data_IF_805919549139
#
_entry.id   IF_805919549139
#
_cell.length_a   1.000
_cell.length_b   1.000
_cell.length_c   1.000
_cell.angle_alpha   90.00
_cell.angle_beta   90.00
_cell.angle_gamma   90.00
#
_symmetry.space_group_name_H-M   'P 1'
#
loop_
_entity.id
_entity.type
_entity.pdbx_description
1 polymer ?
#
# COMPACT_ATOMS: atom_id res chain seq x y z
N UNK A 1 0.95 32.44 8.26
CA UNK A 1 0.03 31.38 7.65
C UNK A 1 1.03 30.18 7.02
N UNK A 2 2.47 30.98 6.26
CA UNK A 2 2.89 29.91 5.30
C UNK A 2 4.00 29.11 6.60
N UNK A 3 4.56 29.43 7.06
CA UNK A 3 5.59 28.67 8.10
C UNK A 3 5.01 27.79 9.08
N UNK A 4 3.92 27.31 9.11
CA UNK A 4 3.46 26.34 9.77
C UNK A 4 3.15 25.08 9.09
N UNK A 5 2.90 25.44 7.67
CA UNK A 5 2.33 23.75 6.53
C UNK A 5 3.66 23.74 5.98
N UNK A 6 4.58 24.53 5.85
CA UNK A 6 5.92 24.31 5.48
C UNK A 6 6.31 23.60 6.61
N UNK A 7 6.84 23.56 7.94
CA UNK A 7 7.16 22.92 8.83
C UNK A 7 6.27 20.98 9.37
N UNK A 8 5.02 21.48 9.38
CA UNK A 8 4.58 20.50 9.22
C UNK A 8 4.94 19.09 8.07
N UNK A 9 4.84 19.75 6.66
CA UNK A 9 5.41 18.97 5.40
C UNK A 9 6.74 18.49 5.97
N UNK A 10 7.82 19.65 6.04
CA UNK A 10 9.14 19.29 6.37
C UNK A 10 9.08 18.09 7.59
N UNK A 11 8.29 18.08 8.65
CA UNK A 11 8.76 16.78 9.51
C UNK A 11 8.32 16.17 9.01
N UNK A 12 6.97 15.42 8.39
CA UNK A 12 6.73 14.55 7.75
C UNK A 12 7.48 13.94 6.23
N UNK A 13 8.27 14.78 5.57
CA UNK A 13 9.20 14.36 4.41
C UNK A 13 10.35 13.84 5.32
N UNK A 14 10.80 14.51 6.44
CA UNK A 14 12.54 14.02 7.18
C UNK A 14 11.77 12.82 7.44
N UNK A 15 10.58 12.56 8.11
CA UNK A 15 10.56 10.83 8.99
C UNK A 15 9.86 10.06 7.68
N UNK A 16 9.71 10.63 7.26
CA UNK A 16 9.18 9.48 5.53
C UNK A 16 10.57 9.17 4.83
N UNK A 17 11.64 10.02 4.94
CA UNK A 17 12.90 10.05 3.96
C UNK A 17 13.19 8.54 4.69
N UNK A 18 13.68 8.25 5.84
CA UNK A 18 14.01 6.72 5.87
C UNK A 18 13.19 5.85 5.16
N UNK A 19 12.10 5.60 5.52
CA UNK A 19 11.54 4.40 4.38
C UNK A 19 11.42 4.40 2.95
N UNK A 20 11.58 5.84 2.58
CA UNK A 20 11.72 5.71 1.21
C UNK A 20 13.14 5.43 0.63
N UNK A 21 14.49 6.11 1.80
CA UNK A 21 15.71 5.28 1.23
C UNK A 21 15.79 3.86 1.21
N UNK A 22 14.93 3.22 2.24
CA UNK A 22 15.07 1.85 2.72
C UNK A 22 13.82 1.09 0.68
N UNK A 23 12.94 1.91 0.70
CA UNK A 23 12.26 1.65 -0.37
C UNK A 23 12.79 1.28 -1.63
N UNK A 24 14.29 2.33 -1.98
CA UNK A 24 14.59 2.11 -3.64
C UNK A 24 15.94 1.15 -2.99
N UNK A 25 16.75 1.10 -1.94
CA UNK A 25 17.88 0.16 -1.70
C UNK A 25 16.93 -1.25 -1.80
N UNK A 26 15.61 -1.95 -1.44
CA UNK A 26 15.35 -2.55 -1.85
C UNK A 26 15.24 -3.18 -3.50
N UNK A 27 14.55 -2.12 -3.91
CA UNK A 27 13.73 -2.11 -5.04
C UNK A 27 15.10 -2.30 -6.20
N UNK A 28 16.68 -2.14 -6.12
CA UNK A 28 17.63 -1.69 -6.54
C UNK A 28 18.04 -3.45 -6.29
N UNK A 29 17.77 -4.03 -5.16
CA UNK A 29 18.51 -5.56 -4.33
C UNK A 29 17.87 -6.37 -4.94
N UNK A 30 16.29 -6.35 -5.27
CA UNK A 30 15.65 -7.06 -6.08
C UNK A 30 15.86 -7.55 -7.52
N UNK A 31 16.40 -6.40 -8.05
CA UNK A 31 17.39 -6.24 -9.38
C UNK A 31 18.73 -7.25 -9.27
N UNK A 32 19.26 -6.65 -8.07
CA UNK A 32 21.05 -7.15 -8.16
C UNK A 32 20.90 -8.47 -7.61
N UNK A 33 19.78 -8.83 -6.62
CA UNK A 33 19.94 -10.71 -6.26
C UNK A 33 19.35 -11.29 -7.51
N UNK A 34 18.60 -10.94 -8.35
CA UNK A 34 18.05 -11.85 -9.27
C UNK A 34 19.31 -11.96 -10.97
N UNK A 35 19.91 -10.72 -10.68
CA UNK A 35 21.35 -11.37 -12.04
C UNK A 35 22.19 -11.97 -11.57
N UNK A 36 22.19 -11.94 -10.02
CA UNK A 36 23.42 -12.48 -9.04
C UNK A 36 22.76 -13.93 -9.22
N UNK A 37 21.45 -14.27 -9.31
CA UNK A 37 21.20 -15.77 -9.09
C UNK A 37 21.10 -16.21 -10.84
N UNK A 38 20.88 -15.14 -11.92
CA UNK A 38 21.35 -15.83 -13.26
C UNK A 38 22.79 -16.04 -13.41
N UNK A 39 23.49 -15.07 -13.00
CA UNK A 39 24.83 -15.38 -13.42
C UNK A 39 25.62 -16.80 -12.75
N UNK A 40 25.04 -16.99 -11.42
CA UNK A 40 25.30 -17.96 -10.60
C UNK A 40 24.96 -18.99 -11.48
N UNK A 41 23.60 -19.64 -11.66
CA UNK A 41 22.97 -20.35 -12.33
C UNK A 41 22.94 -21.23 -13.20
N UNK A 42 23.21 -20.19 -14.28
CA UNK A 42 23.18 -20.38 -16.01
C UNK A 42 24.75 -19.87 -16.13
N UNK A 43 25.65 -20.15 -15.19
CA UNK A 43 26.93 -20.31 -15.68
C UNK A 43 27.38 -21.60 -16.98
N UNK A 44 27.73 -21.10 -17.98
CA UNK A 44 28.28 -22.67 -18.49
C UNK A 44 29.39 -23.15 -18.03
N UNK A 45 30.31 -22.69 -17.34
CA UNK A 45 31.62 -23.27 -16.61
C UNK A 45 31.11 -24.17 -15.67
N UNK A 46 29.63 -23.78 -15.04
CA UNK A 46 29.69 -24.51 -13.78
C UNK A 46 28.35 -25.67 -14.29
N UNK A 47 27.26 -25.37 -15.09
CA UNK A 47 26.23 -26.08 -16.00
C UNK A 47 26.72 -27.46 -16.61
N UNK A 48 27.97 -27.26 -17.43
CA UNK A 48 28.61 -28.15 -17.81
C UNK A 48 29.49 -29.38 -16.76
N UNK A 49 29.62 -29.01 -15.90
CA UNK A 49 29.96 -29.70 -14.30
C UNK A 49 29.20 -30.82 -13.83
N UNK A 50 27.56 -30.17 -14.36
CA UNK A 50 26.37 -31.23 -13.57
C UNK A 50 26.05 -32.26 -14.52
N UNK A 51 27.12 -32.62 -15.65
CA UNK A 51 26.98 -33.94 -16.43
C UNK A 51 27.37 -34.88 -16.32
N UNK A 52 26.81 -35.67 -15.13
CA UNK A 52 27.57 -37.40 -13.98
C UNK A 52 26.95 -38.07 -15.13
N UNK A 53 27.41 -39.41 -14.81
CA UNK A 53 26.82 -40.41 -15.32
C UNK A 53 26.01 -41.17 -14.05
N UNK A 54 24.80 -41.18 -14.29
CA UNK A 54 23.88 -41.38 -13.33
C UNK A 54 23.88 -42.88 -13.23
N UNK A 55 23.73 -43.43 -11.71
CA UNK A 55 24.16 -45.25 -10.86
C UNK A 55 22.59 -45.24 -10.59
N UNK A 56 22.17 -46.56 -11.15
CA UNK A 56 21.19 -47.36 -10.12
C UNK A 56 19.92 -46.61 -10.98
N UNK A 57 19.42 -46.19 -9.45
CA UNK A 57 17.99 -45.88 -9.44
C UNK A 57 18.02 -44.05 -9.91
N UNK A 58 19.22 -43.55 -10.07
CA UNK A 58 19.50 -42.02 -9.60
C UNK A 58 18.40 -41.60 -11.66
N UNK A 59 18.21 -40.29 -11.28
CA UNK A 59 17.66 -39.73 -13.03
C UNK A 59 19.37 -38.97 -13.74
N UNK A 60 19.51 -39.48 -14.96
CA UNK A 60 20.27 -38.30 -15.41
C UNK A 60 19.98 -37.13 -15.35
N UNK A 61 20.62 -36.34 -14.72
CA UNK A 61 20.62 -34.31 -15.05
C UNK A 61 21.03 -34.28 -16.30
N UNK A 62 20.27 -33.28 -16.92
CA UNK A 62 20.60 -32.72 -18.12
C UNK A 62 20.24 -31.25 -18.06
N UNK A 63 21.55 -30.28 -17.91
CA UNK A 63 20.87 -28.97 -17.96
C UNK A 63 20.06 -28.51 -18.73
N UNK A 64 20.42 -28.66 -20.19
CA UNK A 64 19.58 -27.96 -21.07
C UNK A 64 18.03 -28.92 -21.23
N UNK A 65 17.37 -29.73 -20.31
CA UNK A 65 16.40 -30.45 -20.24
C UNK A 65 15.35 -29.40 -18.78
N UNK A 66 16.30 -28.79 -18.00
CA UNK A 66 15.48 -28.32 -17.08
C UNK A 66 15.66 -26.61 -16.78
N UNK A 67 16.81 -26.06 -17.88
CA UNK A 67 17.56 -24.97 -17.94
C UNK A 67 15.93 -23.62 -17.83
N UNK A 68 15.45 -24.13 -19.29
CA UNK A 68 13.63 -23.41 -19.55
C UNK A 68 12.90 -23.64 -18.39
N UNK A 69 12.85 -24.35 -17.45
CA UNK A 69 12.14 -24.26 -16.83
C UNK A 69 12.71 -23.30 -15.03
N UNK A 70 14.06 -23.76 -15.06
CA UNK A 70 14.73 -22.69 -14.28
C UNK A 70 14.70 -21.16 -14.72
N UNK A 71 14.41 -20.95 -16.03
CA UNK A 71 14.26 -19.52 -16.37
C UNK A 71 13.57 -18.84 -16.08
N UNK A 72 11.96 -20.04 -16.24
CA UNK A 72 10.53 -19.14 -15.47
C UNK A 72 10.60 -19.14 -14.39
N UNK A 73 11.58 -19.81 -12.91
CA UNK A 73 11.20 -19.08 -11.93
C UNK A 73 12.19 -17.59 -11.85
N UNK A 74 12.95 -17.34 -12.63
CA UNK A 74 13.47 -16.01 -12.54
C UNK A 74 13.05 -15.43 -13.57
N UNK A 75 11.95 -15.00 -13.62
CA UNK A 75 11.41 -13.89 -14.56
C UNK A 75 12.02 -12.69 -14.18
N UNK A 76 11.81 -11.77 -15.48
CA UNK A 76 12.38 -10.28 -15.26
C UNK A 76 11.13 -9.35 -14.44
N UNK A 77 11.36 -8.03 -13.88
CA UNK A 77 10.22 -7.46 -12.99
C UNK A 77 9.04 -7.16 -14.55
N UNK A 78 8.88 -6.86 -15.46
CA UNK A 78 7.80 -6.38 -16.16
C UNK A 78 6.99 -7.53 -16.05
N UNK A 79 7.68 -9.02 -16.29
CA UNK A 79 6.38 -10.34 -16.11
C UNK A 79 5.90 -10.69 -14.78
N UNK A 80 6.97 -9.99 -14.19
CA UNK A 80 6.05 -9.99 -12.12
C UNK A 80 5.31 -8.73 -11.91
N UNK A 81 5.62 -8.06 -13.20
CA UNK A 81 4.16 -7.23 -12.38
C UNK A 81 3.22 -7.46 -13.64
N UNK A 82 3.17 -7.68 -14.11
CA UNK A 82 2.27 -8.03 -15.02
C UNK A 82 1.64 -9.55 -14.61
N UNK A 83 2.09 -10.09 -14.07
CA UNK A 83 1.66 -11.44 -13.52
C UNK A 83 1.03 -11.26 -12.18
N UNK A 84 1.04 -10.32 -11.55
CA UNK A 84 0.97 -9.48 -10.12
C UNK A 84 -0.19 -9.03 -10.38
N UNK A 85 -0.35 -8.26 -12.00
CA UNK A 85 -1.58 -7.31 -12.18
C UNK A 85 -3.00 -8.40 -12.52
N UNK A 86 -2.32 -9.43 -13.14
CA UNK A 86 -3.27 -10.22 -13.85
C UNK A 86 -4.07 -10.96 -12.44
N UNK A 87 -3.52 -11.23 -11.33
CA UNK A 87 -4.00 -11.96 -10.28
C UNK A 87 -4.71 -10.77 -9.67
N UNK A 88 -4.42 -9.62 -9.56
CA UNK A 88 -5.95 -8.42 -9.07
C UNK A 88 -7.57 -9.17 -8.80
N UNK A 89 -7.74 -9.86 -8.33
CA UNK A 89 -9.50 -10.35 -7.65
C UNK A 89 -9.54 -8.86 -6.82
N UNK A 90 -10.55 -8.37 -6.93
CA UNK A 90 -11.63 -7.44 -6.36
C UNK A 90 -11.20 -7.48 -5.39
N UNK A 91 -10.14 -7.97 -4.19
CA UNK A 91 -10.59 -7.90 -3.03
C UNK A 91 -8.87 -8.05 -2.40
N UNK A 92 -7.91 -8.38 -3.35
CA UNK A 92 -6.52 -8.58 -2.96
C UNK A 92 -5.81 -8.22 -4.18
N UNK A 93 -4.82 -7.05 -3.21
CA UNK A 93 -3.90 -6.28 -3.59
C UNK A 93 -2.83 -7.10 -4.51
N UNK A 94 -2.18 -6.36 -5.79
CA UNK A 94 -1.03 -7.17 -6.27
C UNK A 94 -0.14 -7.28 -5.67
N UNK A 95 0.25 -8.54 -5.84
CA UNK A 95 1.62 -9.13 -4.77
C UNK A 95 2.80 -9.60 -5.83
N UNK A 96 3.45 -9.26 -6.00
CA UNK A 96 5.10 -9.64 -6.35
C UNK A 96 5.45 -10.75 -5.98
N UNK A 97 5.39 -10.99 -4.29
CA UNK A 97 5.72 -12.46 -3.81
C UNK A 97 4.75 -13.28 -4.31
N UNK A 98 3.49 -13.23 -4.62
CA UNK A 98 2.64 -13.94 -5.18
C UNK A 98 2.92 -14.29 -7.00
N UNK A 99 2.80 -13.39 -7.57
CA UNK A 99 3.44 -13.78 -8.42
C UNK A 99 4.73 -13.95 -8.62
N UNK A 100 5.57 -14.33 -8.26
CA UNK A 100 6.94 -15.36 -8.18
C UNK A 100 6.50 -16.47 -7.52
N UNK A 101 5.97 -16.63 -6.87
CA UNK A 101 5.30 -17.89 -6.17
C UNK A 101 4.80 -18.54 -7.51
N UNK A 102 3.96 -17.82 -8.29
CA UNK A 102 3.01 -18.31 -9.11
C UNK A 102 4.12 -19.00 -10.33
N UNK A 103 5.07 -18.35 -10.51
CA UNK A 103 6.02 -18.60 -11.64
C UNK A 103 7.21 -19.66 -11.18
N UNK A 104 7.51 -19.81 -9.68
CA UNK A 104 7.73 -20.68 -9.38
C UNK A 104 7.31 -22.34 -9.65
N UNK A 105 5.76 -22.25 -9.03
CA UNK A 105 5.68 -23.45 -8.77
C UNK A 105 4.79 -24.01 -10.84
N UNK A 106 4.65 -23.25 -11.27
CA UNK A 106 4.36 -23.33 -12.70
C UNK A 106 5.57 -24.28 -13.30
N UNK A 107 6.33 -23.64 -12.88
CA UNK A 107 7.63 -23.98 -13.33
C UNK A 107 7.87 -25.30 -14.27
N UNK A 108 7.50 -26.19 -13.66
CA UNK A 108 7.48 -27.59 -13.89
C UNK A 108 8.81 -28.46 -13.18
N UNK A 109 9.38 -27.56 -12.38
CA UNK A 109 10.24 -28.11 -11.48
C UNK A 109 9.59 -29.15 -9.87
N UNK A 110 10.22 -30.08 -9.97
CA UNK A 110 9.98 -30.66 -8.47
C UNK A 110 10.21 -29.88 -7.28
N UNK A 111 9.45 -28.58 -7.30
CA UNK A 111 9.82 -28.19 -6.00
C UNK A 111 8.29 -27.28 -5.40
N UNK A 112 7.56 -28.15 -4.20
CA UNK A 112 7.45 -27.52 -3.28
C UNK A 112 7.24 -26.16 -2.51
N UNK A 113 6.10 -25.91 -1.87
CA UNK A 113 6.02 -24.58 -1.09
C UNK A 113 6.02 -24.69 0.03
N UNK A 114 6.63 -24.44 1.15
CA UNK A 114 6.36 -24.93 2.66
C UNK A 114 6.13 -23.45 3.02
N UNK A 115 4.32 -23.50 2.76
CA UNK A 115 3.92 -21.99 3.47
C UNK A 115 4.66 -21.66 5.24
N UNK A 116 4.02 -22.72 5.77
CA UNK A 116 4.53 -22.67 7.52
C UNK A 116 5.99 -21.75 7.58
N UNK A 117 7.06 -22.26 6.20
CA UNK A 117 8.40 -22.12 6.89
C UNK A 117 8.52 -20.74 5.55
N UNK A 118 7.82 -20.20 4.84
CA UNK A 118 8.05 -19.15 3.58
C UNK A 118 9.15 -19.94 2.78
N UNK A 119 9.39 -21.18 2.64
CA UNK A 119 11.09 -21.89 1.60
C UNK A 119 10.19 -22.85 0.64
N UNK A 120 11.13 -22.73 -0.24
CA UNK A 120 10.74 -23.53 -1.33
C UNK A 120 11.75 -25.02 -1.17
N UNK A 121 11.17 -25.85 -1.40
CA UNK A 121 12.05 -27.28 -1.01
C UNK A 121 12.07 -28.13 -2.36
N UNK A 122 13.16 -28.64 -3.22
CA UNK A 122 13.32 -29.63 -3.94
C UNK A 122 13.41 -31.12 -3.26
N UNK A 123 12.34 -31.43 -4.05
CA UNK A 123 11.35 -33.13 -3.43
C UNK A 123 11.33 -34.07 -5.13
N UNK A 124 12.64 -33.98 -5.42
CA UNK A 124 12.50 -35.37 -6.93
C UNK A 124 11.92 -36.62 -6.59
N UNK A 125 10.72 -37.33 -7.55
CA UNK A 125 10.59 -38.21 -7.13
C UNK A 125 11.59 -39.50 -6.82
N UNK A 126 12.44 -39.16 -8.15
CA UNK A 126 13.94 -39.77 -7.83
C UNK A 126 15.03 -39.19 -7.28
N UNK A 127 16.17 -39.48 -6.40
CA UNK A 127 17.32 -38.93 -6.62
C UNK A 127 17.81 -39.02 -7.90
N UNK A 128 18.60 -36.72 -8.02
CA UNK A 128 19.41 -37.12 -9.28
C UNK A 128 20.80 -37.45 -8.40
N UNK A 129 22.02 -37.19 -9.40
CA UNK A 129 22.87 -37.49 -9.10
C UNK A 129 23.56 -36.57 -7.92
N UNK A 130 24.23 -36.76 -6.87
CA UNK A 130 25.15 -35.94 -6.28
C UNK A 130 25.30 -34.22 -6.35
N UNK A 131 25.94 -34.43 -7.35
CA UNK A 131 26.27 -32.81 -7.90
C UNK A 131 24.94 -32.00 -8.24
N UNK A 132 23.83 -32.97 -8.96
CA UNK A 132 22.70 -32.06 -9.56
C UNK A 132 21.67 -32.15 -8.45
N UNK A 133 21.87 -33.01 -7.80
CA UNK A 133 20.77 -32.70 -6.08
C UNK A 133 21.27 -31.73 -5.45
N UNK A 134 22.63 -31.62 -5.11
CA UNK A 134 23.07 -30.45 -4.40
C UNK A 134 23.03 -28.90 -5.31
N UNK A 135 22.95 -28.97 -6.37
CA UNK A 135 22.68 -27.83 -7.27
C UNK A 135 21.05 -27.37 -7.21
N UNK A 136 19.89 -28.11 -7.09
CA UNK A 136 19.08 -28.09 -7.46
C UNK A 136 18.44 -27.88 -6.14
N UNK A 137 18.86 -28.57 -4.90
CA UNK A 137 18.70 -27.90 -3.76
C UNK A 137 19.06 -26.11 -3.04
N UNK A 138 20.47 -25.67 -3.89
CA UNK A 138 21.39 -24.73 -3.98
C UNK A 138 19.84 -23.67 -4.49
N UNK A 139 19.17 -23.84 -5.57
CA UNK A 139 18.57 -22.82 -6.49
C UNK A 139 17.28 -22.62 -5.77
N UNK A 140 16.47 -23.84 -5.07
CA UNK A 140 15.32 -24.29 -4.40
C UNK A 140 15.30 -22.80 -2.79
N UNK A 141 17.02 -22.84 -2.23
CA UNK A 141 17.48 -21.92 -1.16
C UNK A 141 17.57 -20.66 -1.46
N UNK A 142 17.93 -20.72 -2.90
CA UNK A 142 18.38 -18.94 -3.43
C UNK A 142 16.86 -18.64 -3.93
N UNK A 143 16.05 -19.36 -4.74
CA UNK A 143 14.64 -18.67 -5.04
C UNK A 143 13.70 -18.09 -3.17
N UNK A 144 14.02 -18.61 -2.59
CA UNK A 144 13.56 -18.33 -1.32
C UNK A 144 14.14 -16.87 -0.53
N UNK A 145 15.65 -17.02 -1.02
CA UNK A 145 16.21 -15.59 -0.75
C UNK A 145 15.92 -14.46 -1.28
N UNK A 146 15.29 -14.93 -2.71
CA UNK A 146 14.79 -13.91 -3.41
C UNK A 146 13.29 -13.18 -3.43
N UNK A 147 12.72 -14.33 -3.32
CA UNK A 147 11.39 -14.18 -2.36
C UNK A 147 11.54 -13.30 -1.28
N UNK A 148 12.27 -13.43 -0.05
CA UNK A 148 12.25 -12.36 0.72
C UNK A 148 12.66 -11.13 0.01
N UNK A 149 12.96 -10.94 -0.43
CA UNK A 149 13.88 -9.52 -0.69
C UNK A 149 12.32 -8.93 -1.56
N UNK A 150 11.69 -9.86 -2.42
CA UNK A 150 10.85 -9.29 -3.25
C UNK A 150 9.51 -8.81 -2.23
N UNK A 151 9.09 -9.32 -0.79
CA UNK A 151 8.33 -9.37 -0.07
C UNK A 151 8.90 -8.07 0.70
N UNK A 152 9.71 -7.86 1.33
CA UNK A 152 10.69 -6.57 1.98
C UNK A 152 10.54 -5.34 0.97
N UNK A 153 10.69 -5.83 0.00
CA UNK A 153 9.81 -4.51 -0.86
C UNK A 153 9.25 -4.11 -1.45
N UNK A 154 7.93 -5.35 -1.08
CA UNK A 154 6.27 -4.81 -1.13
C UNK A 154 5.85 -4.18 -0.54
N UNK A 155 6.51 -4.26 1.46
CA UNK A 155 5.94 -4.02 2.57
C UNK A 155 6.50 -2.74 2.55
N UNK A 156 8.26 -2.29 2.22
CA UNK A 156 8.01 -1.02 1.91
C UNK A 156 7.48 -0.46 0.79
N UNK A 157 7.19 -0.56 -0.28
CA UNK A 157 6.27 -0.01 -1.11
C UNK A 157 5.02 0.16 -0.41
N UNK A 158 4.35 -0.54 0.45
CA UNK A 158 3.19 -0.53 1.10
C UNK A 158 3.26 0.27 2.26
N UNK A 159 4.20 0.54 2.82
CA UNK A 159 3.89 2.01 3.94
C UNK A 159 4.08 3.21 3.58
N UNK A 160 5.23 3.55 2.30
CA UNK A 160 5.58 4.36 1.58
C UNK A 160 4.16 5.27 0.95
N UNK A 161 3.41 4.04 0.04
CA UNK A 161 2.22 4.74 -0.56
C UNK A 161 1.08 4.48 0.21
N UNK A 162 1.01 4.35 1.74
CA UNK A 162 -0.16 4.06 2.55
C UNK A 162 -1.47 5.24 2.29
N UNK A 163 -2.44 5.15 1.91
CA UNK A 163 -3.37 5.90 1.84
C UNK A 163 -3.97 6.56 2.46
N UNK A 164 -3.58 6.38 3.96
CA UNK A 164 -3.72 7.46 5.25
C UNK A 164 -2.96 8.66 5.04
N UNK A 165 -2.15 8.74 4.34
CA UNK A 165 -0.90 9.86 4.34
C UNK A 165 -1.19 11.06 2.88
N UNK A 166 -2.29 10.33 2.00
CA UNK A 166 -2.59 10.77 0.89
C UNK A 166 -3.21 12.49 1.20
N UNK A 167 -2.44 13.75 1.00
CA UNK A 167 -2.82 14.83 0.72
C UNK A 167 -3.36 15.92 -0.68
N UNK A 168 -3.29 14.97 -1.43
CA UNK A 168 -3.18 15.06 -2.83
C UNK A 168 -4.76 15.73 -3.36
N UNK A 169 -5.86 15.17 -2.66
CA UNK A 169 -6.73 15.98 -2.63
C UNK A 169 -7.03 17.36 -1.65
N UNK A 170 -6.82 17.54 -0.89
CA UNK A 170 -6.46 18.84 -0.03
C UNK A 170 -5.43 19.49 -0.90
N UNK A 171 -4.56 19.29 -1.85
CA UNK A 171 -3.86 20.56 -2.86
C UNK A 171 -4.73 20.70 -4.13
N UNK A 172 -5.57 20.07 -4.42
CA UNK A 172 -6.61 20.29 -5.59
C UNK A 172 -7.37 21.55 -5.15
N UNK A 173 -7.68 21.54 -3.54
CA UNK A 173 -8.77 22.84 -3.60
C UNK A 173 -7.64 24.27 -3.60
N UNK A 174 -6.55 23.95 -2.92
CA UNK A 174 -5.91 25.17 -3.05
C UNK A 174 -5.12 25.60 -5.22
N UNK A 175 -5.39 24.36 -5.77
CA UNK A 175 -5.42 24.48 -7.07
C UNK A 175 -6.53 25.18 -7.44
N UNK A 176 -7.38 24.56 -7.65
CA UNK A 176 -8.86 25.45 -8.61
C UNK A 176 -9.37 26.76 -7.57
N UNK A 177 -8.92 26.98 -6.09
CA UNK A 177 -9.02 28.21 -5.96
C UNK A 177 -8.01 29.44 -6.80
N UNK A 178 -7.07 29.07 -7.14
CA UNK A 178 -5.92 29.53 -7.56
C UNK A 178 -6.59 29.67 -9.32
N UNK A 179 -6.71 29.01 -9.66
CA UNK A 179 -7.59 29.07 -11.13
C UNK A 179 -8.84 29.75 -11.39
N UNK A 180 -9.68 29.86 -10.25
CA UNK A 180 -10.97 30.85 -10.03
C UNK A 180 -10.70 32.30 -10.13
N UNK A 181 -9.14 32.29 -9.53
CA UNK A 181 -8.43 33.81 -9.29
C UNK A 181 -8.16 34.33 -10.90
N UNK A 182 -7.76 33.37 -11.63
CA UNK A 182 -7.13 33.42 -12.98
C UNK A 182 -8.22 33.17 -13.73
N UNK A 183 -9.15 32.64 -14.15
CA UNK A 183 -10.53 32.92 -14.61
C UNK A 183 -11.18 34.45 -14.28
N UNK A 184 -11.43 34.99 -12.94
CA UNK A 184 -11.67 35.95 -12.79
C UNK A 184 -11.38 37.43 -13.72
N UNK A 185 -9.91 37.46 -14.47
CA UNK A 185 -9.08 38.39 -15.39
C UNK A 185 -9.92 37.92 -17.13
N UNK A 186 -10.65 36.52 -16.86
CA UNK A 186 -11.08 36.51 -18.37
C UNK A 186 -12.46 36.91 -18.69
N UNK A 187 -12.76 37.04 -19.87
CA UNK A 187 -14.31 37.50 -20.15
C UNK A 187 -15.24 36.12 -19.76
N UNK A 188 -15.61 36.17 -18.40
CA UNK A 188 -16.12 34.97 -17.97
C UNK A 188 -17.26 35.09 -17.66
N UNK A 189 -18.49 34.09 -17.17
CA UNK A 189 -19.53 34.38 -16.50
C UNK A 189 -19.29 34.57 -15.05
N UNK A 190 -19.25 35.54 -14.52
CA UNK A 190 -19.39 35.44 -12.97
C UNK A 190 -20.22 34.88 -11.79
N UNK A 191 -21.73 34.86 -12.44
CA UNK A 191 -22.60 34.42 -11.51
C UNK A 191 -21.99 32.87 -11.55
N UNK A 192 -21.74 32.09 -12.55
CA UNK A 192 -21.43 31.01 -12.71
C UNK A 192 -19.69 30.41 -11.93
N UNK A 193 -18.73 31.68 -11.99
CA UNK A 193 -18.15 31.32 -10.90
C UNK A 193 -18.42 31.88 -9.49
N UNK A 194 -18.70 33.18 -9.42
CA UNK A 194 -19.31 32.74 -7.81
C UNK A 194 -20.29 31.52 -7.08
N UNK A 195 -21.11 30.96 -7.92
CA UNK A 195 -21.67 29.78 -7.66
C UNK A 195 -20.50 28.79 -7.59
N UNK A 196 -19.35 28.05 -8.07
CA UNK A 196 -18.23 27.64 -8.32
C UNK A 196 -17.71 27.48 -6.77
N UNK A 197 -17.39 28.77 -6.04
CA UNK A 197 -16.46 29.66 -5.26
C UNK A 197 -17.12 28.96 -3.88
N UNK A 198 -18.52 29.18 -3.99
CA UNK A 198 -19.62 28.96 -2.78
C UNK A 198 -19.76 27.58 -2.94
N UNK A 199 -19.37 26.35 -3.90
CA UNK A 199 -19.75 25.60 -3.65
C UNK A 199 -18.18 24.57 -2.91
N UNK A 200 -17.06 25.01 -3.48
CA UNK A 200 -15.67 24.98 -3.22
C UNK A 200 -15.62 25.29 -1.23
N UNK A 201 -15.82 26.20 -1.06
CA UNK A 201 -15.99 26.69 0.17
C UNK A 201 -16.59 25.67 1.07
N UNK A 202 -17.68 25.27 0.52
CA UNK A 202 -18.80 24.53 1.29
C UNK A 202 -18.40 22.89 1.64
N UNK A 203 -17.52 22.69 0.33
CA UNK A 203 -16.91 21.08 0.78
C UNK A 203 -15.61 21.54 1.53
N UNK A 204 -14.75 22.56 1.58
CA UNK A 204 -13.30 22.99 2.44
C UNK A 204 -14.69 22.85 3.92
N UNK A 205 -15.40 23.22 4.05
CA UNK A 205 -15.87 23.90 5.53
C UNK A 205 -16.17 22.55 6.41
N UNK A 206 -16.59 21.13 4.81
CA UNK A 206 -17.22 20.07 5.49
C UNK A 206 -15.91 19.05 5.87
N UNK A 207 -15.03 19.45 5.70
CA UNK A 207 -14.28 18.47 5.11
C UNK A 207 -12.85 18.72 6.40
N UNK A 208 -13.04 20.55 7.18
CA UNK A 208 -13.01 20.85 8.67
C UNK A 208 -13.31 19.91 9.84
N UNK A 209 -14.34 19.50 9.69
CA UNK A 209 -14.83 18.52 10.53
C UNK A 209 -13.48 17.47 11.40
N UNK A 210 -13.89 17.33 12.40
CA UNK A 210 -13.00 16.55 13.28
C UNK A 210 -12.70 15.04 12.81
N UNK A 211 -13.99 14.26 12.36
CA UNK A 211 -14.19 12.96 11.78
C UNK A 211 -13.08 12.96 10.11
N UNK A 212 -13.52 14.43 9.47
CA UNK A 212 -12.77 14.26 8.42
C UNK A 212 -11.03 14.70 8.26
N UNK A 213 -10.79 15.51 9.13
CA UNK A 213 -9.36 15.18 9.19
C UNK A 213 -8.77 14.34 9.80
N UNK A 214 -9.33 13.61 10.65
CA UNK A 214 -9.04 12.08 11.21
C UNK A 214 -9.00 10.80 10.13
N UNK A 215 -10.39 11.10 9.10
CA UNK A 215 -9.94 10.24 8.51
C UNK A 215 -8.87 9.03 7.73
N UNK A 216 -9.24 8.47 8.21
CA UNK A 216 -7.74 7.17 7.73
C UNK A 216 -6.73 6.79 8.87
N UNK A 217 -6.91 7.19 10.31
CA UNK A 217 -5.64 7.22 11.43
C UNK A 217 -5.49 5.97 11.42
N UNK A 218 -6.94 5.36 12.10
CA UNK A 218 -7.52 4.24 12.92
C UNK A 218 -6.98 3.03 11.75
N UNK A 219 -7.10 3.23 10.81
CA UNK A 219 -7.11 2.41 9.69
C UNK A 219 -5.27 2.71 9.64
N UNK A 220 -4.10 3.51 9.22
CA UNK A 220 -3.01 3.52 8.92
C UNK A 220 -2.49 3.16 10.91
N UNK A 221 -2.88 3.37 11.33
CA UNK A 221 -2.66 2.65 13.27
C UNK A 221 -2.48 1.68 12.56
N UNK A 222 -3.37 0.99 12.63
CA UNK A 222 -3.33 -0.90 12.09
C UNK A 222 -2.71 -1.22 11.15
N UNK A 223 -3.07 -0.77 10.17
CA UNK A 223 -1.91 -1.34 9.00
C UNK A 223 -0.51 -1.59 9.34
N UNK A 224 -0.22 -0.06 9.66
CA UNK A 224 1.37 0.14 10.12
C UNK A 224 2.14 -0.63 10.93
N UNK A 225 1.12 -0.95 12.37
CA UNK A 225 1.50 -2.26 13.11
C UNK A 225 1.91 -2.86 12.54
N UNK A 226 0.77 -3.95 11.54
CA UNK A 226 1.16 -4.89 10.86
C UNK A 226 2.09 -5.15 9.88
N UNK A 227 1.80 -4.04 9.01
CA UNK A 227 3.84 -3.81 8.35
C UNK A 227 4.59 -3.96 9.13
N UNK A 228 4.68 -3.36 9.80
CA UNK A 228 5.77 -3.44 11.04
C UNK A 228 6.07 -5.09 11.47
N UNK A 229 5.22 -5.87 12.05
CA UNK A 229 5.07 -7.11 12.33
C UNK A 229 5.50 -7.99 11.34
N UNK A 230 4.95 -7.71 9.86
CA UNK A 230 5.52 -8.57 8.82
C UNK A 230 6.90 -8.33 8.39
N UNK A 231 7.03 -6.84 8.61
CA UNK A 231 8.48 -6.56 7.97
C UNK A 231 9.63 -7.08 9.06
N UNK A 232 9.40 -7.27 10.41
CA UNK A 232 10.78 -8.16 11.10
C UNK A 232 10.09 -9.29 11.08
N UNK A 233 9.17 -10.02 10.79
CA UNK A 233 8.93 -11.57 10.96
C UNK A 233 9.60 -11.64 9.47
N UNK A 234 9.52 -11.43 8.19
CA UNK A 234 9.99 -11.30 6.84
C UNK A 234 12.11 -11.30 7.41
N UNK A 235 12.51 -10.01 7.75
CA UNK A 235 13.54 -10.13 8.12
C UNK A 235 13.97 -10.87 9.03
N UNK A 236 13.53 -11.42 10.19
CA UNK A 236 14.11 -12.64 11.22
C UNK A 236 13.79 -13.81 10.73
N UNK A 237 13.06 -14.20 10.12
CA UNK A 237 12.92 -15.94 9.04
C UNK A 237 14.13 -15.68 8.22
N UNK A 238 14.12 -15.01 7.02
CA UNK A 238 15.03 -14.50 6.02
C UNK A 238 16.44 -14.45 6.81
N UNK A 239 16.75 -14.42 7.79
CA UNK A 239 18.16 -14.11 8.46
C UNK A 239 18.31 -15.37 8.90
N UNK A 240 17.42 -16.46 9.50
CA UNK A 240 17.65 -17.83 9.61
C UNK A 240 17.75 -18.29 8.36
N UNK A 241 17.13 -18.42 7.36
CA UNK A 241 16.99 -19.07 5.95
C UNK A 241 18.57 -19.01 5.02
N UNK A 242 19.20 -17.40 5.19
CA UNK A 242 20.54 -17.28 4.84
C UNK A 242 21.51 -18.29 5.39
N UNK A 243 21.22 -17.74 6.74
CA UNK A 243 21.92 -18.66 7.65
C UNK A 243 22.20 -20.81 7.74
N UNK A 244 20.97 -20.93 7.10
CA UNK A 244 20.82 -22.37 6.77
C UNK A 244 21.48 -22.51 5.47
N UNK A 245 20.67 -21.94 4.63
CA UNK A 245 21.71 -21.71 3.16
C UNK A 245 23.82 -21.79 3.22
N UNK A 246 23.81 -21.07 4.45
CA UNK A 246 24.88 -21.11 4.31
C UNK A 246 25.38 -22.34 5.09
N UNK A 247 25.28 -23.03 6.06
CA UNK A 247 25.46 -24.29 6.69
C UNK A 247 25.53 -25.76 5.62
N UNK A 248 23.95 -25.40 5.35
CA UNK A 248 23.00 -26.81 4.84
C UNK A 248 24.12 -27.53 3.52
N UNK A 249 25.54 -26.25 2.53
CA UNK A 249 26.29 -26.69 2.07
C UNK A 249 27.63 -26.99 2.23
N UNK A 250 28.10 -27.55 3.57
CA UNK A 250 29.31 -27.32 3.70
C UNK A 250 30.35 -27.62 2.96
N UNK A 251 31.54 -26.81 2.81
CA UNK A 251 32.69 -26.98 2.59
C UNK A 251 33.47 -28.03 2.63
N UNK A 252 33.52 -29.18 1.28
CA UNK A 252 34.20 -30.64 1.59
C UNK A 252 35.36 -30.42 0.94
N UNK A 253 36.76 -31.09 1.07
CA UNK A 253 37.79 -30.65 0.45
C UNK A 253 39.20 -29.53 0.88
N UNK A 254 40.01 -29.53 1.99
CA UNK A 254 40.93 -28.93 2.37
C UNK A 254 41.89 -28.02 1.92
N UNK A 255 41.55 -27.42 0.66
CA UNK A 255 42.31 -26.66 0.04
C UNK A 255 42.00 -24.56 0.28
N UNK A 256 40.98 -24.51 1.33
CA UNK A 256 40.07 -23.27 1.68
C UNK A 256 40.59 -21.75 2.26
N UNK A 257 41.30 -22.32 3.11
CA UNK A 257 42.20 -20.90 4.19
C UNK A 257 42.51 -19.74 3.23
N UNK A 258 42.17 -19.85 1.93
CA UNK A 258 42.57 -18.77 1.31
C UNK A 258 41.66 -18.27 0.02
N UNK A 259 39.99 -18.92 -0.24
CA UNK A 259 39.19 -18.48 -1.21
C UNK A 259 38.34 -18.90 -0.95
N UNK A 260 36.82 -18.26 -0.91
CA UNK A 260 35.40 -18.58 -0.16
C UNK A 260 34.96 -19.83 -1.85
N UNK A 261 34.31 -20.40 -1.66
CA UNK A 261 33.38 -21.01 -2.67
C UNK A 261 32.29 -20.08 -3.07
N UNK A 262 32.46 -20.28 -4.49
CA UNK A 262 31.28 -19.30 -5.16
C UNK A 262 30.08 -19.41 -4.24
N UNK A 263 29.31 -20.58 -3.63
CA UNK A 263 28.07 -20.74 -3.29
C UNK A 263 27.90 -19.72 -1.95
N UNK A 264 28.93 -19.93 -1.15
CA UNK A 264 29.23 -18.97 -0.02
C UNK A 264 29.26 -17.45 -0.59
N UNK A 265 29.91 -17.08 -1.46
CA UNK A 265 30.11 -15.85 -2.32
C UNK A 265 28.87 -15.36 -2.35
N UNK A 266 27.96 -16.14 -2.96
CA UNK A 266 26.55 -15.56 -3.66
C UNK A 266 26.00 -15.18 -2.00
N UNK A 267 25.74 -16.14 -1.43
CA UNK A 267 25.12 -16.30 0.35
C UNK A 267 25.81 -14.80 0.96
N UNK A 268 26.92 -14.81 0.63
CA UNK A 268 27.27 -13.11 1.62
C UNK A 268 26.74 -12.02 0.68
N UNK A 269 26.63 -11.99 -0.38
CA UNK A 269 26.52 -11.27 -1.56
C UNK A 269 25.17 -10.71 -0.72
N UNK A 270 24.03 -11.81 -0.83
CA UNK A 270 22.89 -11.49 -0.85
C UNK A 270 22.58 -10.94 0.64
N UNK A 271 23.18 -11.78 1.60
CA UNK A 271 23.04 -11.51 3.16
C UNK A 271 23.48 -9.30 3.18
N UNK A 272 24.71 -8.98 2.45
CA UNK A 272 24.65 -8.28 2.08
C UNK A 272 24.56 -6.88 1.73
N UNK A 273 23.68 -7.30 0.44
CA UNK A 273 22.59 -6.62 0.13
C UNK A 273 20.97 -6.44 1.01
N UNK A 274 20.66 -7.06 1.55
CA UNK A 274 19.60 -7.50 2.60
C UNK A 274 19.86 -6.49 3.92
N UNK A 275 21.07 -7.33 4.44
CA UNK A 275 21.17 -6.95 6.49
C UNK A 275 22.47 -5.72 6.31
N UNK A 276 23.28 -5.33 5.07
CA UNK A 276 24.19 -4.58 5.22
C UNK A 276 25.65 -5.06 5.75
N UNK A 277 25.32 -6.21 7.24
CA UNK A 277 26.55 -6.49 8.02
C UNK A 277 26.24 -7.97 8.26
N UNK A 278 27.20 -8.26 8.60
CA UNK A 278 27.25 -10.14 8.79
C UNK A 278 28.14 -10.46 9.23
N UNK A 279 28.71 -11.37 10.13
CA UNK A 279 29.68 -12.21 11.03
C UNK A 279 29.96 -13.67 10.46
N UNK A 280 31.27 -14.34 9.62
CA UNK A 280 31.83 -15.53 9.11
C UNK A 280 32.47 -15.81 9.59
N UNK A 281 32.69 -17.14 9.90
CA UNK A 281 33.88 -17.59 9.96
C UNK A 281 33.91 -18.82 8.52
N UNK A 282 34.75 -19.41 8.12
CA UNK A 282 35.26 -20.00 6.86
C UNK A 282 35.27 -21.08 7.89
N UNK A 283 36.45 -21.50 8.38
CA UNK A 283 36.70 -22.04 9.30
C UNK A 283 36.11 -22.99 10.23
N UNK A 284 34.96 -22.31 10.94
CA UNK A 284 33.70 -22.85 11.96
C UNK A 284 32.72 -23.03 10.54
N UNK A 285 32.60 -22.64 9.36
CA UNK A 285 30.96 -23.03 8.83
C UNK A 285 29.99 -22.42 9.15
N UNK A 286 30.28 -20.96 10.22
CA UNK A 286 29.70 -20.27 11.01
C UNK A 286 28.93 -19.09 9.79
N UNK A 287 28.35 -18.36 10.18
CA UNK A 287 27.67 -17.15 9.31
C UNK A 287 26.38 -16.74 10.17
N UNK A 288 26.53 -15.47 10.76
CA UNK A 288 25.46 -14.80 11.56
C UNK A 288 25.65 -13.60 11.38
N UNK A 289 23.57 -13.29 11.10
CA UNK A 289 23.77 -11.56 9.99
C UNK A 289 23.43 -10.56 12.01
N UNK A 290 24.12 -9.66 11.40
CA UNK A 290 23.92 -8.83 12.44
C UNK A 290 22.22 -8.11 12.59
N UNK A 291 21.99 -8.87 13.48
CA UNK A 291 20.58 -8.25 14.24
C UNK A 291 19.58 -7.21 14.38
N UNK A 292 20.72 -6.25 14.81
CA UNK A 292 20.96 -4.51 14.90
C UNK A 292 19.80 -4.01 13.69
N UNK A 293 20.42 -4.24 12.56
CA UNK A 293 19.50 -3.52 11.27
C UNK A 293 18.26 -4.03 11.60
N UNK A 294 17.86 -4.94 12.12
CA UNK A 294 16.14 -4.90 12.41
C UNK A 294 15.73 -4.31 13.13
N UNK A 295 16.54 -4.28 14.76
CA UNK A 295 16.04 -2.95 15.37
C UNK A 295 15.90 -1.75 15.24
N UNK A 296 17.28 -1.57 14.01
CA UNK A 296 17.19 0.29 13.91
C UNK A 296 15.91 0.44 12.96
N UNK A 297 15.45 -0.87 11.93
CA UNK A 297 14.00 -0.73 10.88
C UNK A 297 12.97 -0.51 12.18
N UNK A 298 13.08 -1.05 13.01
CA UNK A 298 11.94 -1.17 14.21
C UNK A 298 11.75 0.18 14.80
N UNK A 299 12.35 1.06 14.95
CA UNK A 299 12.82 2.29 15.72
C UNK A 299 12.78 3.50 13.70
N UNK A 300 13.19 2.95 12.81
CA UNK A 300 12.75 4.01 11.65
C UNK A 300 11.29 3.74 11.65
N UNK A 301 10.91 3.08 11.44
CA UNK A 301 9.05 2.87 11.27
C UNK A 301 8.05 3.61 12.23
N UNK A 302 8.77 3.37 13.85
CA UNK A 302 7.93 3.96 14.96
C UNK A 302 8.07 5.14 14.86
N UNK A 303 9.35 5.86 14.37
CA UNK A 303 9.54 6.96 14.40
C UNK A 303 8.43 8.00 13.31
N UNK A 304 8.70 7.38 11.86
CA UNK A 304 8.00 7.13 11.36
C UNK A 304 6.27 7.80 11.63
N UNK A 305 5.96 6.53 12.23
CA UNK A 305 4.46 6.29 12.28
C UNK A 305 3.67 7.35 13.24
N UNK A 306 4.84 7.66 14.70
CA UNK A 306 4.43 8.94 15.57
C UNK A 306 4.32 10.10 14.80
N UNK A 307 5.63 10.17 14.04
CA UNK A 307 5.56 11.70 13.01
C UNK A 307 4.34 12.02 11.91
N UNK A 308 3.92 11.23 11.81
CA UNK A 308 3.17 11.04 10.70
C UNK A 308 1.24 11.16 11.16
N UNK A 309 1.08 9.87 12.38
CA UNK A 309 0.12 10.28 12.98
C UNK A 309 -0.38 11.79 13.97
N UNK A 310 0.57 11.95 14.24
CA UNK A 310 0.38 13.68 14.65
C UNK A 310 0.90 14.68 14.25
N UNK A 311 1.50 14.68 13.16
CA UNK A 311 1.37 15.88 12.35
C UNK A 311 0.52 15.48 11.16
N UNK A 312 0.27 14.88 10.40
CA UNK A 312 -0.85 14.59 9.37
C UNK A 312 -2.25 15.01 9.32
N UNK A 313 -2.90 15.53 10.73
CA UNK A 313 -4.27 15.86 10.85
C UNK A 313 -4.02 17.87 10.85
N UNK A 314 -2.63 17.88 11.53
CA UNK A 314 -2.40 19.27 11.52
C UNK A 314 -1.92 19.48 10.40
N UNK A 315 -1.69 19.14 9.23
CA UNK A 315 -1.27 19.49 8.11
C UNK A 315 -2.40 19.30 7.07
N UNK A 316 -3.53 18.49 7.44
CA UNK A 316 -4.59 18.81 6.80
C UNK A 316 -5.36 19.69 6.99
N UNK A 317 -5.44 20.22 8.38
CA UNK A 317 -6.40 21.83 8.65
C UNK A 317 -5.64 22.97 8.09
N UNK A 318 -4.21 22.89 7.96
CA UNK A 318 -3.50 23.78 7.73
C UNK A 318 -3.29 23.93 6.00
N UNK A 319 -3.68 23.08 5.29
CA UNK A 319 -3.86 22.82 3.50
C UNK A 319 -5.20 23.69 3.94
N UNK A 320 -6.38 22.97 4.48
CA UNK A 320 -7.56 23.60 4.46
C UNK A 320 -7.82 24.97 4.91
N UNK A 321 -7.37 25.38 5.84
CA UNK A 321 -7.55 26.79 5.87
C UNK A 321 -6.47 27.73 5.14
N UNK A 322 -5.62 27.44 4.05
CA UNK A 322 -4.73 27.94 3.27
C UNK A 322 -5.88 28.12 1.97
N UNK A 323 -6.47 26.57 1.70
CA UNK A 323 -7.88 26.56 0.54
C UNK A 323 -8.73 27.95 0.88
N UNK A 324 -9.75 27.43 2.22
CA UNK A 324 -10.40 28.60 2.25
C UNK A 324 -9.94 30.14 2.48
N UNK A 325 -9.11 30.75 2.81
CA UNK A 325 -8.54 31.58 2.59
C UNK A 325 -8.02 32.36 1.17
N UNK A 326 -7.83 31.23 0.15
CA UNK A 326 -7.22 31.71 -1.10
C UNK A 326 -9.13 32.05 -2.04
N UNK A 327 -9.79 30.47 -1.72
CA UNK A 327 -11.72 30.50 -1.74
C UNK A 327 -12.23 32.47 -1.30
N UNK A 328 -11.93 32.33 -0.17
CA UNK A 328 -12.88 33.34 0.41
C UNK A 328 -12.23 35.14 -0.28
N UNK A 329 -10.70 35.12 -0.38
CA UNK A 329 -10.21 36.06 -1.50
C UNK A 329 -10.65 36.04 -2.82
N UNK A 330 -11.05 34.78 -3.37
CA UNK A 330 -11.27 34.83 -5.04
C UNK A 330 -13.15 35.17 -4.74
N UNK A 331 -13.73 34.77 -3.89
CA UNK A 331 -14.88 35.69 -4.12
C UNK A 331 -15.18 36.70 -3.83
N UNK A 332 -14.80 37.66 -2.83
CA UNK A 332 -14.56 38.48 -2.08
C UNK A 332 -14.36 39.46 -3.79
N UNK A 333 -13.26 39.15 -4.58
CA UNK A 333 -12.66 39.58 -5.98
C UNK A 333 -13.92 39.34 -7.13
N UNK A 334 -14.38 38.18 -7.28
CA UNK A 334 -15.81 37.65 -7.95
C UNK A 334 -16.97 39.03 -7.97
N UNK A 335 -17.13 39.52 -5.74
CA UNK A 335 -17.99 40.08 -6.18
C UNK A 335 -17.63 41.83 -6.11
N UNK A 336 -16.43 41.91 -5.79
CA UNK A 336 -15.87 43.58 -6.58
C UNK A 336 -16.46 43.53 -8.04
N UNK A 337 -16.01 42.42 -8.83
CA UNK A 337 -16.08 42.74 -10.36
C UNK A 337 -17.44 42.28 -10.87
N UNK A 338 -18.23 41.42 -10.34
CA UNK A 338 -19.97 41.79 -10.09
C UNK A 338 -20.63 43.08 -9.95
N UNK A 339 -19.89 43.55 -8.75
CA UNK A 339 -20.07 44.98 -8.38
C UNK A 339 -19.90 46.25 -9.68
N UNK A 340 -18.61 46.27 -10.24
CA UNK A 340 -18.02 47.03 -11.13
C UNK A 340 -18.64 47.30 -12.66
N UNK A 341 -19.01 45.65 -12.85
CA UNK A 341 -20.08 45.64 -14.13
C UNK A 341 -21.39 45.69 -13.76
N UNK A 342 -21.75 46.15 -12.32
CA UNK A 342 -23.49 46.24 -12.11
C UNK A 342 -24.49 45.05 -12.27
N UNK A 343 -23.83 44.15 -12.20
CA UNK A 343 -24.43 42.46 -11.85
C UNK A 343 -24.96 42.28 -10.76
N UNK A 344 -26.46 42.48 -10.53
CA UNK A 344 -26.89 42.42 -9.16
C UNK A 344 -26.77 40.58 -8.33
N UNK A 345 -26.64 40.01 -8.12
CA UNK A 345 -26.78 38.69 -7.42
C UNK A 345 -27.99 38.13 -6.87
N UNK A 346 -29.04 37.58 -7.91
CA UNK A 346 -29.75 37.27 -7.01
C UNK A 346 -30.10 36.29 -6.57
N UNK A 347 -29.51 36.08 -5.24
CA UNK A 347 -29.46 34.72 -4.49
C UNK A 347 -30.97 34.12 -3.98
N UNK A 348 -31.68 33.50 -4.90
CA UNK A 348 -32.58 32.19 -3.61
C UNK A 348 -32.40 32.39 -2.16
N UNK A 349 -33.64 32.55 -1.40
CA UNK A 349 -33.41 32.48 0.05
C UNK A 349 -32.65 31.26 0.81
N UNK A 350 -31.41 31.47 1.52
CA UNK A 350 -30.97 30.29 2.02
C UNK A 350 -31.86 29.67 2.75
N UNK A 351 -31.84 28.34 2.20
CA UNK A 351 -32.79 27.20 2.81
C UNK A 351 -32.67 27.55 4.36
N UNK A 352 -33.53 27.72 5.15
CA UNK A 352 -33.58 27.94 6.19
C UNK A 352 -33.82 26.67 6.58
N UNK A 353 -32.82 26.20 7.36
CA UNK A 353 -32.32 24.49 7.71
C UNK A 353 -34.41 24.84 8.44
N UNK A 354 -34.34 23.04 8.67
CA UNK A 354 -35.90 22.40 9.45
C UNK A 354 -35.62 23.25 10.66
N UNK A 355 -35.54 24.37 11.33
CA UNK A 355 -35.83 24.45 12.61
C UNK A 355 -35.54 25.98 12.61
N UNK A 356 -35.93 27.02 11.95
CA UNK A 356 -36.21 27.92 12.32
C UNK A 356 -37.36 28.36 13.10
N UNK A 357 -37.49 29.06 14.15
CA UNK A 357 -38.40 29.37 15.04
C UNK A 357 -39.10 30.84 14.34
N UNK A 358 -38.95 31.60 13.50
CA UNK A 358 -39.41 32.70 13.15
C UNK A 358 -40.32 32.95 11.51
N UNK A 359 -41.11 33.08 11.08
CA UNK A 359 -41.44 33.59 10.16
C UNK A 359 -40.53 34.46 9.51
N UNK A 360 -39.97 34.14 8.14
CA UNK A 360 -39.76 35.78 7.42
C UNK A 360 -40.34 36.34 6.51
N UNK A 361 -40.58 37.44 6.80
CA UNK A 361 -41.86 38.34 6.03
C UNK A 361 -41.66 38.35 4.15
N UNK A 362 -40.77 36.94 3.99
CA UNK A 362 -40.68 36.60 1.93
C UNK A 362 -42.48 35.97 1.82
N UNK A 363 -42.44 36.14 0.38
CA UNK A 363 -43.47 35.43 -0.03
C UNK A 363 -42.96 34.10 0.27
N UNK A 364 -42.07 33.47 0.09
CA UNK A 364 -41.69 32.05 0.09
C UNK A 364 -41.78 32.18 1.46
N UNK A 365 -41.48 32.41 2.67
CA UNK A 365 -41.30 32.29 4.34
C UNK A 365 -43.57 31.83 3.97
N UNK A 366 -44.00 32.74 3.62
CA UNK A 366 -45.96 32.49 3.65
C UNK A 366 -46.20 31.25 3.26
N UNK A 367 -45.29 31.63 1.97
CA UNK A 367 -46.22 29.74 1.00
C UNK A 367 -45.50 28.46 1.69
N UNK A 368 -44.37 28.72 2.68
CA UNK A 368 -43.95 27.17 3.05
C UNK A 368 -44.95 27.22 4.69
N UNK A 369 -44.87 28.33 5.58
CA UNK A 369 -45.85 28.59 6.51
C UNK A 369 -47.35 27.78 6.22
N UNK A 370 -47.93 28.25 5.27
CA UNK A 370 -48.96 27.93 4.53
C UNK A 370 -49.16 25.80 4.27
N UNK A 371 -48.07 25.82 3.72
CA UNK A 371 -47.93 24.23 3.35
C UNK A 371 -47.88 23.51 4.88
N UNK A 372 -46.64 23.89 5.70
CA UNK A 372 -46.60 23.58 6.96
C UNK A 372 -47.86 23.61 7.72
N UNK A 373 -48.88 24.16 7.77
CA UNK A 373 -50.74 24.63 8.60
C UNK A 373 -51.21 23.64 7.65
N UNK A 374 -50.99 23.56 6.34
CA UNK A 374 -52.40 22.65 5.59
C UNK A 374 -51.34 20.68 5.78
N UNK A 375 -50.43 20.87 6.51
CA UNK A 375 -50.18 19.23 6.49
C UNK A 375 -50.20 18.90 7.82
N UNK A 376 -50.14 20.25 8.96
CA UNK A 376 -50.87 19.89 10.21
C UNK A 376 -52.39 19.73 10.03
N UNK A 377 -52.97 20.36 9.47
CA UNK A 377 -54.51 20.22 9.50
C UNK A 377 -54.82 18.89 9.10
N UNK A 378 -53.87 18.25 7.90
CA UNK A 378 -54.19 16.74 7.61
C UNK A 378 -54.18 16.03 8.65
N UNK A 379 -53.09 15.98 9.96
CA UNK A 379 -53.34 15.42 10.80
C UNK A 379 -54.33 15.08 12.13
N UNK A 380 -55.02 16.49 11.85
CA UNK A 380 -56.59 16.86 13.12
C UNK A 380 -57.35 16.54 12.29
N UNK A 381 -58.21 16.28 11.27
CA UNK A 381 -59.19 15.88 10.81
C UNK A 381 -59.52 14.58 9.84
N UNK A 382 -58.35 13.54 10.43
CA UNK A 382 -58.17 12.22 9.82
C UNK A 382 -58.54 10.91 11.22
N UNK A 383 -59.36 11.05 11.90
CA UNK A 383 -59.69 9.79 12.47
C UNK A 383 -61.61 10.25 12.78
N UNK A 384 -62.62 9.71 12.12
CA UNK A 384 -63.86 9.60 12.75
C UNK A 384 -64.22 8.09 13.50
N UNK A 385 -63.86 7.89 14.53
CA UNK A 385 -64.35 6.82 14.94
C UNK A 385 -66.04 6.94 14.53
N UNK A 386 -66.73 5.50 14.34
CA UNK A 386 -68.00 5.05 14.26
C UNK A 386 -67.94 3.83 14.59
N UNK A 387 -68.70 3.61 16.27
CA UNK A 387 -68.69 2.16 16.61
C UNK A 387 -70.19 1.53 16.27
N UNK A 388 -70.17 -0.15 16.23
CA UNK A 388 -70.68 -0.53 16.85
C UNK A 388 -72.23 -1.06 16.03
N UNK A 389 -72.62 -2.32 15.96
CA UNK A 389 -74.20 -3.00 16.32
C UNK A 389 -74.81 -3.58 15.20
N UNK A 390 -75.10 -4.69 14.45
CA UNK A 390 -75.64 -5.78 15.49
C UNK A 390 -76.06 -6.94 14.77
N UNK A 391 -75.89 -8.12 14.97
CA UNK A 391 -76.73 -9.38 15.23
C UNK A 391 -76.42 -10.75 15.14
N UNK A 392 -77.13 -11.23 16.24
CA UNK A 392 -76.77 -12.77 16.75
C UNK A 392 -77.07 -13.44 16.15
N UNK A 393 -76.91 -14.74 15.75
CA UNK A 393 -77.47 -16.17 16.42
C UNK A 393 -76.72 -17.30 16.22
N UNK A 394 -76.16 -18.20 17.03
CA UNK A 394 -76.44 -19.88 17.16
C UNK A 394 -75.49 -20.63 16.25
N UNK A 395 -74.88 -21.25 16.92
CA UNK A 395 -74.78 -22.52 17.93
C UNK A 395 -73.63 -23.91 17.87
N UNK A 396 -73.41 -24.22 19.67
CA UNK A 396 -72.48 -24.79 19.62
C UNK A 396 -72.17 -26.22 19.00
N UNK A 397 -70.83 -26.67 19.51
CA UNK A 397 -70.67 -28.20 19.85
C UNK A 397 -69.28 -28.52 20.14
N UNK A 398 -68.31 -29.09 21.26
CA UNK A 398 -67.37 -30.03 21.56
C UNK A 398 -66.31 -29.41 21.09
#
# INVERSE_FOLDING_TARGET
MEGKLERYQQEINTATQPIFTRLEHYRKAMFDIRKLLMNYFFNPGRTQKLTEVAKGEEIVFSFNLVQKNMEKCLVDEHQLVETAQAMIDTEKNPSLVAAFDSHVLQSGLPLEFREQEGLYLFKPEKPYTPMAQIFMHQFAYALGAYRLCLGVGETYFTLYNHQGMSTKQLQNYIDAANDLKQQITEEVDLIALHKQAKTIENEIIALLRTEKVHEGLNQFKYDIDSLKIKLVGLLEAGALHLQNCYKDFPNNAIFWIVHDRSWHTLVKTISGLLYEKYDYSTLYSTFEINKEIIGRIKAEIDHFYSIVFEKEPLLKIELLRKAANLISEAKIDILAKLAENKIELIEAPKKIGMFSTHPSNSIYGLMLAYQQRQLALVNTFGEANIAEEEKEEFSPSI
#
